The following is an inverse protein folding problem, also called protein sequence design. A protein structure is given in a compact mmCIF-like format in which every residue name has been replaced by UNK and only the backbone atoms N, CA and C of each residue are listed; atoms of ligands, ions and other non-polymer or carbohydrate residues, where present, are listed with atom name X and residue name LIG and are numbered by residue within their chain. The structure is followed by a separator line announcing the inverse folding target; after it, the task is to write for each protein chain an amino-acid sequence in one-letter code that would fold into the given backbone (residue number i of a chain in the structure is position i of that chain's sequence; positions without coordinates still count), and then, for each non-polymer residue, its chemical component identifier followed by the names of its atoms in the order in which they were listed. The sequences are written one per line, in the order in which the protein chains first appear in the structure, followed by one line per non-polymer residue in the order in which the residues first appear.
data_IF_977249198516
#
_entry.id   IF_977249198516
#
_cell.length_a   1.000
_cell.length_b   1.000
_cell.length_c   1.000
_cell.angle_alpha   90.00
_cell.angle_beta   90.00
_cell.angle_gamma   90.00
#
_symmetry.space_group_name_H-M   'P 1'
#
loop_
_entity.id
_entity.type
_entity.pdbx_description
1 polymer ?
#
# COMPACT_ATOMS: atom_id res chain seq x y z
N UNK A 1 -18.16 4.53 -15.75
CA UNK A 1 -19.16 5.26 -14.90
C UNK A 1 -18.93 4.86 -13.33
N UNK A 2 -19.15 6.01 -12.56
CA UNK A 2 -18.71 6.33 -11.76
C UNK A 2 -19.76 5.35 -10.31
N UNK A 3 -19.56 4.66 -9.20
CA UNK A 3 -20.36 3.91 -8.86
C UNK A 3 -20.24 2.43 -8.49
N UNK A 4 -19.28 2.05 -9.62
CA UNK A 4 -19.15 1.18 -9.70
C UNK A 4 -18.85 -0.12 -8.87
N UNK A 5 -18.17 -1.29 -8.98
CA UNK A 5 -17.57 -1.77 -7.75
C UNK A 5 -15.64 -2.23 -8.83
N UNK A 6 -15.27 -1.83 -8.25
CA UNK A 6 -13.52 -2.40 -8.56
C UNK A 6 -13.40 -3.75 -9.48
N UNK A 7 -12.80 -3.90 -10.69
CA UNK A 7 -12.33 -5.00 -11.10
C UNK A 7 -11.62 -5.79 -10.07
N UNK A 8 -11.27 -6.93 -9.94
CA UNK A 8 -10.54 -7.94 -9.37
C UNK A 8 -9.92 -8.67 -10.59
N UNK A 9 -8.79 -8.66 -10.59
CA UNK A 9 -7.46 -9.82 -11.33
C UNK A 9 -7.18 -11.08 -10.81
N UNK A 10 -7.71 -10.87 -9.49
CA UNK A 10 -7.28 -12.62 -8.51
C UNK A 10 -8.68 -12.51 -8.05
N UNK A 11 -9.52 -13.71 -7.87
CA UNK A 11 -10.27 -14.43 -6.78
C UNK A 11 -10.12 -13.99 -5.41
N UNK A 12 -10.64 -14.13 -4.24
CA UNK A 12 -10.72 -14.13 -3.21
C UNK A 12 -10.29 -15.06 -2.20
N UNK A 13 -9.47 -15.48 -2.15
CA UNK A 13 -9.06 -17.19 -1.82
C UNK A 13 -9.10 -17.35 -0.26
N UNK A 14 -9.06 -15.80 0.63
CA UNK A 14 -8.78 -16.00 2.25
C UNK A 14 -9.68 -14.96 2.52
N UNK A 15 -11.36 -15.39 3.20
CA UNK A 15 -12.19 -15.08 3.73
C UNK A 15 -11.68 -14.91 5.13
N UNK A 16 -10.71 -14.72 5.93
CA UNK A 16 -10.26 -14.31 7.14
C UNK A 16 -10.70 -13.19 7.77
N UNK A 17 -11.40 -13.44 9.25
CA UNK A 17 -11.98 -12.47 9.68
C UNK A 17 -10.81 -11.93 10.24
N UNK A 18 -11.17 -10.39 10.08
CA UNK A 18 -10.22 -9.40 10.22
C UNK A 18 -9.21 -9.16 11.49
N UNK A 19 -9.94 -9.62 12.83
CA UNK A 19 -9.82 -9.80 13.89
C UNK A 19 -8.31 -10.89 14.01
N UNK A 20 -8.21 -11.87 13.05
CA UNK A 20 -7.19 -12.60 12.74
C UNK A 20 -5.77 -11.76 12.00
N UNK A 21 -5.93 -10.96 11.65
CA UNK A 21 -4.57 -10.14 11.05
C UNK A 21 -3.91 -9.71 12.26
N UNK A 22 -2.71 -9.25 12.07
CA UNK A 22 -2.16 -8.33 12.93
C UNK A 22 -2.43 -7.10 12.92
N UNK A 23 -2.23 -6.29 14.12
CA UNK A 23 -2.89 -4.71 14.05
C UNK A 23 -2.27 -3.65 12.89
N UNK A 24 -3.04 -3.04 12.37
CA UNK A 24 -2.50 -2.32 11.25
C UNK A 24 -1.47 -1.67 11.54
N UNK A 25 -1.59 -0.60 12.94
CA UNK A 25 -0.60 0.15 13.07
C UNK A 25 0.35 -0.47 13.55
N UNK A 26 -0.02 -1.44 14.10
CA UNK A 26 1.69 -2.55 14.35
C UNK A 26 3.07 -2.46 12.99
N UNK A 27 1.93 -2.92 12.29
CA UNK A 27 2.62 -3.24 10.26
C UNK A 27 2.96 -2.22 10.23
N UNK A 28 2.43 -0.94 10.33
CA UNK A 28 3.30 0.42 9.73
C UNK A 28 4.09 0.90 10.52
N UNK A 29 4.12 1.27 12.21
CA UNK A 29 5.12 1.62 12.90
C UNK A 29 6.51 0.82 12.43
N UNK A 30 6.00 -0.57 12.67
CA UNK A 30 7.05 -1.28 12.42
C UNK A 30 8.03 -2.20 11.02
N UNK A 31 7.25 -1.77 10.19
CA UNK A 31 7.96 -2.39 8.64
C UNK A 31 7.90 -0.84 8.06
N UNK A 32 6.49 0.19 7.33
CA UNK A 32 6.10 0.86 6.75
C UNK A 32 7.26 2.13 7.04
N UNK A 33 6.89 2.76 8.60
CA UNK A 33 7.41 4.02 8.98
C UNK A 33 8.51 4.10 8.49
N UNK A 34 9.11 5.49 8.28
CA UNK A 34 10.31 5.85 7.16
C UNK A 34 11.42 6.08 8.32
N UNK A 35 12.20 5.69 8.78
CA UNK A 35 13.39 5.87 9.43
C UNK A 35 14.43 7.11 8.92
N UNK A 36 14.03 6.93 7.88
CA UNK A 36 15.51 7.88 6.97
C UNK A 36 15.48 7.86 5.39
N UNK A 37 15.72 9.29 5.08
CA UNK A 37 15.49 9.11 3.36
C UNK A 37 16.46 8.53 2.65
N UNK A 38 16.16 7.85 1.60
CA UNK A 38 16.48 6.78 0.85
C UNK A 38 16.03 7.18 -0.43
N UNK A 39 17.25 7.67 -1.40
CA UNK A 39 16.70 8.05 -2.37
C UNK A 39 16.24 7.39 -3.55
N UNK A 40 15.19 7.51 -4.51
CA UNK A 40 14.40 6.26 -5.55
C UNK A 40 16.01 6.04 -6.40
N UNK A 41 16.34 4.47 -6.38
CA UNK A 41 17.29 4.23 -7.18
C UNK A 41 17.64 4.76 -8.84
N UNK A 42 16.34 4.57 -9.60
CA UNK A 42 16.33 5.24 -10.66
C UNK A 42 16.70 6.90 -10.89
N UNK A 43 17.08 7.27 -9.61
CA UNK A 43 17.00 8.62 -9.91
C UNK A 43 15.57 10.09 -10.42
N UNK A 44 14.45 9.43 -9.96
CA UNK A 44 13.17 9.79 -10.74
C UNK A 44 12.94 10.72 -9.23
N UNK A 45 12.97 12.26 -10.20
CA UNK A 45 12.33 13.53 -9.72
C UNK A 45 11.12 13.90 -9.42
N UNK A 46 11.27 14.55 -8.47
CA UNK A 46 9.83 14.56 -7.46
C UNK A 46 8.72 15.62 -8.28
N UNK A 47 8.89 15.66 -9.20
CA UNK A 47 7.83 16.02 -10.08
C UNK A 47 7.35 14.61 -10.87
N UNK A 48 7.79 13.81 -10.58
CA UNK A 48 7.08 12.33 -11.19
C UNK A 48 6.39 12.00 -10.26
N UNK A 49 6.58 12.13 -9.05
CA UNK A 49 5.97 11.61 -8.13
C UNK A 49 4.49 12.53 -7.95
N UNK A 50 4.54 13.73 -7.93
CA UNK A 50 3.45 15.15 -7.82
C UNK A 50 2.60 14.52 -9.31
N UNK A 51 2.82 14.09 -10.36
CA UNK A 51 2.29 13.27 -11.59
C UNK A 51 1.01 12.29 -11.29
N UNK A 52 1.51 11.11 -10.75
CA UNK A 52 1.32 9.48 -10.72
C UNK A 52 0.48 9.19 -9.50
#
# INVERSE_FOLDING_TARGET
RAGRPYARSVPSKHCLPKAALPDPGLVFDTLLLREKFEEHPGGISSLFFAFA
#
